data_IF_247023893327
#
_entry.id   IF_247023893327
#
_cell.length_a   1.000
_cell.length_b   1.000
_cell.length_c   1.000
_cell.angle_alpha   90.00
_cell.angle_beta   90.00
_cell.angle_gamma   90.00
#
_symmetry.space_group_name_H-M   'P 1'
#
loop_
_entity.id
_entity.type
_entity.pdbx_description
1 polymer ?
#
# COMPACT_ATOMS: atom_id res chain seq x y z
N UNK A 1 18.35 -11.67 -10.70
CA UNK A 1 18.44 -10.07 -11.86
C UNK A 1 19.32 -10.21 -12.79
N UNK A 2 18.48 -9.92 -14.01
CA UNK A 2 20.01 -9.61 -15.18
C UNK A 2 20.53 -8.62 -14.72
N UNK A 3 22.11 -8.77 -15.80
CA UNK A 3 22.72 -6.73 -15.07
C UNK A 3 22.11 -5.64 -15.76
N UNK A 4 21.47 -5.70 -16.41
CA UNK A 4 20.54 -4.48 -16.66
C UNK A 4 19.82 -4.53 -15.77
N UNK A 5 19.18 -5.05 -14.70
CA UNK A 5 18.43 -4.39 -13.49
C UNK A 5 16.72 -5.50 -13.52
N UNK A 6 16.55 -6.44 -14.64
CA UNK A 6 15.43 -7.00 -15.06
C UNK A 6 15.30 -8.21 -13.76
N UNK A 7 14.41 -8.02 -13.21
CA UNK A 7 14.03 -9.03 -12.88
C UNK A 7 12.98 -10.04 -13.26
N UNK A 8 12.85 -11.40 -13.22
CA UNK A 8 12.13 -11.85 -13.82
C UNK A 8 10.77 -12.17 -13.44
N UNK A 9 9.51 -12.36 -13.49
CA UNK A 9 8.36 -12.66 -13.09
C UNK A 9 8.24 -13.80 -12.44
N UNK A 10 8.52 -15.12 -13.10
CA UNK A 10 8.75 -16.58 -12.43
C UNK A 10 10.78 -17.08 -12.42
N UNK A 11 10.93 -17.50 -11.33
CA UNK A 11 11.96 -17.96 -11.08
C UNK A 11 12.58 -19.45 -11.97
N UNK A 12 13.72 -19.14 -12.14
CA UNK A 12 14.09 -20.16 -13.17
C UNK A 12 14.12 -20.45 -14.36
N UNK A 13 12.99 -19.56 -14.70
CA UNK A 13 12.95 -19.41 -16.39
C UNK A 13 12.91 -17.66 -17.09
N UNK A 14 13.33 -17.80 -18.30
CA UNK A 14 13.87 -16.52 -19.13
C UNK A 14 12.24 -15.57 -19.84
N UNK A 15 11.86 -15.32 -18.67
CA UNK A 15 10.08 -14.47 -18.32
C UNK A 15 10.81 -13.14 -18.87
N UNK A 16 9.84 -12.25 -19.01
CA UNK A 16 10.15 -10.81 -19.21
C UNK A 16 9.97 -10.11 -17.57
N UNK A 17 10.33 -8.88 -17.45
CA UNK A 17 9.51 -8.60 -16.28
C UNK A 17 8.20 -8.04 -16.38
N UNK A 18 7.49 -8.54 -15.13
CA UNK A 18 6.39 -7.71 -14.47
C UNK A 18 6.34 -6.65 -14.18
N UNK A 19 5.80 -5.60 -14.47
CA UNK A 19 6.57 -4.02 -13.69
C UNK A 19 5.99 -3.98 -12.24
N UNK A 20 4.52 -4.04 -11.86
CA UNK A 20 4.30 -4.37 -10.39
C UNK A 20 5.26 -4.71 -9.36
N UNK A 21 5.77 -6.41 -10.71
CA UNK A 21 6.49 -7.18 -9.28
C UNK A 21 8.29 -6.24 -9.39
N UNK A 22 8.41 -5.60 -10.39
CA UNK A 22 9.82 -4.78 -10.19
C UNK A 22 9.59 -3.71 -9.35
N UNK A 23 8.57 -3.07 -9.37
CA UNK A 23 7.90 -1.84 -8.74
C UNK A 23 8.17 -2.45 -7.00
N UNK A 24 7.21 -3.48 -6.72
CA UNK A 24 6.90 -4.04 -5.72
C UNK A 24 8.53 -4.80 -5.01
N UNK A 25 9.34 -4.91 -5.74
CA UNK A 25 10.67 -5.50 -5.50
C UNK A 25 11.33 -4.20 -4.55
N UNK A 26 11.30 -3.16 -5.29
CA UNK A 26 11.70 -1.51 -5.12
C UNK A 26 11.42 -1.47 -3.63
N UNK A 27 10.11 -0.91 -3.49
CA UNK A 27 9.57 -0.63 -2.21
C UNK A 27 9.76 -1.83 -1.23
N UNK A 28 9.67 -3.12 -1.27
CA UNK A 28 9.81 -4.09 -0.58
C UNK A 28 11.00 -4.14 0.23
N UNK A 29 12.32 -3.68 -0.95
CA UNK A 29 13.60 -3.19 -0.38
C UNK A 29 13.98 -1.95 0.81
N UNK A 30 13.19 -1.08 0.27
CA UNK A 30 12.94 0.07 1.15
C UNK A 30 12.45 -0.13 2.86
N UNK A 31 11.16 -1.67 2.39
CA UNK A 31 10.73 -1.77 4.04
C UNK A 31 11.41 -2.79 4.77
N UNK A 32 12.25 -3.78 3.75
CA UNK A 32 13.75 -4.27 4.39
C UNK A 32 14.75 -3.21 5.50
N UNK A 33 14.89 -2.34 4.54
CA UNK A 33 15.82 -1.14 5.29
C UNK A 33 14.82 -0.93 6.11
N UNK A 34 13.98 -0.30 6.38
CA UNK A 34 13.21 0.13 8.10
C UNK A 34 13.10 -1.13 8.56
N UNK A 35 12.75 -2.00 8.30
CA UNK A 35 12.62 -3.01 9.21
C UNK A 35 14.19 -4.08 9.73
N UNK A 36 15.30 -3.69 9.07
CA UNK A 36 16.75 -3.53 9.39
C UNK A 36 17.33 -3.17 10.61
N UNK A 37 17.90 -3.49 11.77
CA UNK A 37 18.57 -2.69 12.97
C UNK A 37 19.99 -1.75 12.44
N UNK A 38 20.51 -1.22 10.59
CA UNK A 38 21.35 -0.59 10.91
C UNK A 38 21.20 -0.29 9.19
N UNK A 39 21.90 0.32 8.76
CA UNK A 39 22.17 0.55 7.22
C UNK A 39 22.33 -0.46 6.55
N UNK A 40 23.50 -1.58 7.48
CA UNK A 40 24.08 -2.58 6.52
C UNK A 40 23.51 -3.12 4.92
N UNK A 41 22.46 -3.62 5.11
CA UNK A 41 21.24 -4.40 4.50
C UNK A 41 21.63 -3.56 3.11
N UNK A 42 20.88 -2.41 3.14
CA UNK A 42 20.76 -1.69 1.87
C UNK A 42 21.89 -1.09 1.23
N UNK A 43 23.15 -0.99 2.15
CA UNK A 43 24.23 -0.20 1.56
C UNK A 43 24.94 -1.62 0.77
N UNK A 44 24.65 -3.36 0.90
CA UNK A 44 24.80 -4.59 0.14
C UNK A 44 23.89 -4.29 -0.94
N UNK A 45 22.99 -4.13 -1.09
CA UNK A 45 22.44 -4.25 -2.10
C UNK A 45 21.95 -2.86 -2.99
N UNK A 46 22.17 -2.19 -2.72
CA UNK A 46 21.87 -0.86 -3.28
C UNK A 46 22.21 -0.47 -4.68
N UNK A 47 23.33 -0.88 -5.60
CA UNK A 47 23.72 -1.07 -6.79
C UNK A 47 22.35 -1.99 -7.15
N UNK A 48 22.18 -3.05 -6.55
CA UNK A 48 20.72 -4.18 -7.38
C UNK A 48 19.48 -3.52 -7.32
N UNK A 49 19.02 -2.32 -6.20
CA UNK A 49 17.90 -1.39 -6.22
C UNK A 49 17.62 -0.63 -7.00
N UNK A 50 19.53 0.17 -7.12
CA UNK A 50 19.38 0.93 -8.47
C UNK A 50 19.11 0.20 -9.91
N UNK A 51 19.75 -0.45 -10.16
CA UNK A 51 19.51 -1.27 -11.28
C UNK A 51 18.02 -1.73 -11.66
N UNK A 52 17.55 -1.87 -10.76
CA UNK A 52 16.22 -2.60 -10.42
C UNK A 52 14.84 -1.16 -11.05
N UNK A 53 15.26 -0.26 -10.20
CA UNK A 53 14.69 1.29 -10.39
C UNK A 53 14.93 1.83 -11.64
N UNK A 54 16.20 1.54 -12.46
CA UNK A 54 16.63 2.38 -13.35
C UNK A 54 16.26 1.66 -15.03
N UNK A 55 16.17 0.10 -14.41
CA UNK A 55 15.48 -0.55 -15.21
C UNK A 55 14.17 -0.42 -15.63
N UNK A 56 13.10 -0.02 -15.45
CA UNK A 56 12.07 0.13 -15.18
C UNK A 56 11.69 2.02 -15.69
N UNK A 57 12.21 2.91 -15.48
CA UNK A 57 12.57 4.50 -15.87
C UNK A 57 12.99 3.89 -17.20
N UNK A 58 14.04 2.99 -17.57
CA UNK A 58 14.67 3.16 -19.38
C UNK A 58 13.64 2.00 -20.08
N UNK A 59 12.70 1.48 -19.62
CA UNK A 59 11.95 0.50 -20.25
C UNK A 59 10.93 0.62 -20.62
N UNK A 60 10.03 1.74 -19.57
CA UNK A 60 8.53 2.10 -19.62
C UNK A 60 8.59 3.60 -19.71
N UNK A 61 9.25 4.39 -19.01
CA UNK A 61 8.94 5.78 -19.28
C UNK A 61 10.47 6.63 -19.65
N UNK A 62 11.18 5.76 -20.53
CA UNK A 62 12.21 6.93 -21.18
C UNK A 62 12.15 7.97 -21.47
N UNK A 63 10.90 8.60 -21.47
CA UNK A 63 11.28 9.74 -21.44
C UNK A 63 11.05 10.93 -20.61
N UNK A 64 10.79 9.95 -19.34
CA UNK A 64 10.67 10.92 -17.75
C UNK A 64 9.50 11.68 -17.76
N UNK A 65 8.58 11.21 -18.67
CA UNK A 65 7.28 12.26 -18.48
C UNK A 65 6.33 12.11 -17.19
N UNK A 66 6.64 10.50 -16.74
CA UNK A 66 5.81 10.02 -16.01
C UNK A 66 4.82 9.00 -16.51
N UNK A 67 4.82 8.51 -17.62
CA UNK A 67 3.74 7.65 -18.50
C UNK A 67 4.16 6.69 -19.28
N UNK A 68 3.62 5.60 -18.97
CA UNK A 68 4.57 4.01 -19.59
C UNK A 68 3.98 3.96 -20.90
N UNK A 69 4.73 3.60 -21.43
CA UNK A 69 4.87 3.35 -22.84
C UNK A 69 5.16 1.42 -23.23
N UNK A 70 4.86 1.40 -23.99
CA UNK A 70 5.26 -0.27 -24.50
C UNK A 70 3.95 -1.10 -23.65
N UNK A 71 4.34 -2.62 -23.77
CA UNK A 71 3.59 -3.80 -22.84
C UNK A 71 3.96 -3.71 -21.45
N UNK A 72 3.00 -3.64 -20.78
CA UNK A 72 3.56 -4.03 -19.18
C UNK A 72 2.61 -4.66 -18.52
N UNK A 73 3.57 -5.77 -18.59
CA UNK A 73 3.06 -7.52 -17.81
C UNK A 73 2.26 -7.01 -16.50
N UNK A 74 1.50 -8.11 -15.55
CA UNK A 74 1.32 -7.68 -14.22
C UNK A 74 0.98 -8.69 -13.87
N UNK A 75 0.68 -8.53 -12.15
CA UNK A 75 0.46 -9.89 -11.67
C UNK A 75 -0.93 -10.56 -11.62
N UNK A 76 -1.88 -9.89 -12.79
CA UNK A 76 -3.49 -10.33 -13.10
C UNK A 76 -3.06 -11.04 -14.48
N UNK A 77 -1.61 -11.57 -14.89
CA UNK A 77 -1.24 -12.30 -15.60
C UNK A 77 -1.44 -12.01 -17.06
N UNK A 78 -1.27 -10.72 -17.51
CA UNK A 78 -1.65 -9.84 -18.83
C UNK A 78 -0.52 -8.59 -19.01
N UNK A 79 -0.53 -7.99 -20.22
CA UNK A 79 -0.02 -7.23 -20.39
C UNK A 79 -1.40 -6.06 -20.80
N UNK A 80 -0.87 -4.91 -19.79
CA UNK A 80 -1.44 -3.40 -20.43
C UNK A 80 -0.58 -2.99 -21.38
N UNK A 81 -1.29 -1.57 -21.60
CA UNK A 81 -0.47 -0.76 -22.51
C UNK A 81 -0.55 0.71 -21.66
N UNK A 82 0.35 1.52 -21.80
CA UNK A 82 0.04 2.85 -20.98
C UNK A 82 0.25 3.15 -19.53
N UNK A 83 -0.35 3.92 -19.30
CA UNK A 83 -0.57 4.29 -17.73
C UNK A 83 -2.30 3.86 -17.02
N UNK A 84 -2.24 3.16 -16.59
CA UNK A 84 -3.27 2.97 -15.49
C UNK A 84 -2.84 3.80 -13.86
N UNK A 85 -3.15 4.16 -13.25
CA UNK A 85 -3.44 4.51 -11.67
C UNK A 85 -2.51 3.18 -10.42
N UNK A 86 -2.94 2.30 -10.87
CA UNK A 86 -2.67 0.76 -10.44
C UNK A 86 -0.90 0.80 -10.77
N UNK A 87 -0.68 0.52 -11.52
CA UNK A 87 0.72 0.72 -11.74
C UNK A 87 1.59 2.38 -11.88
N UNK A 88 1.10 3.09 -12.58
CA UNK A 88 1.40 4.25 -11.75
C UNK A 88 1.32 5.16 -10.54
N UNK A 89 1.00 4.45 -9.83
CA UNK A 89 0.98 5.19 -8.52
C UNK A 89 1.71 4.20 -7.57
N UNK A 90 2.32 2.72 -8.22
CA UNK A 90 3.44 1.59 -7.39
C UNK A 90 4.81 2.74 -8.04
N UNK A 91 5.04 3.15 -9.14
CA UNK A 91 5.93 3.78 -9.74
C UNK A 91 6.11 5.52 -9.43
N UNK A 92 5.60 6.15 -8.49
CA UNK A 92 5.64 7.27 -8.03
C UNK A 92 6.25 6.60 -6.45
N UNK A 93 5.47 5.75 -5.91
CA UNK A 93 5.64 5.41 -4.74
C UNK A 93 7.32 5.04 -4.57
N UNK A 94 7.74 3.83 -5.70
CA UNK A 94 8.75 3.31 -5.81
C UNK A 94 10.10 4.31 -6.13
N UNK A 95 9.72 5.28 -7.19
CA UNK A 95 10.56 6.79 -7.28
C UNK A 95 11.03 7.09 -6.14
N UNK A 96 10.24 7.65 -4.70
CA UNK A 96 10.16 8.51 -3.85
C UNK A 96 10.85 7.03 -2.98
N UNK A 97 10.51 6.20 -2.83
CA UNK A 97 11.35 5.31 -2.26
C UNK A 97 13.32 5.13 -2.79
N UNK A 98 13.51 5.20 -3.63
CA UNK A 98 14.37 5.11 -4.08
C UNK A 98 15.24 6.30 -3.83
N UNK A 99 14.73 7.54 -4.35
CA UNK A 99 14.91 8.99 -3.83
C UNK A 99 15.84 8.86 -1.89
N UNK A 100 14.99 8.14 -1.88
CA UNK A 100 15.13 7.81 0.28
C UNK A 100 16.47 6.81 -0.16
N UNK A 101 16.70 6.02 -0.41
CA UNK A 101 17.67 5.08 -0.57
C UNK A 101 18.72 5.53 -1.15
N UNK A 102 18.63 5.92 -1.89
CA UNK A 102 19.67 6.78 -2.72
C UNK A 102 20.55 7.66 -2.20
N UNK A 103 19.51 8.58 -1.01
CA UNK A 103 20.22 9.37 0.30
C UNK A 103 21.10 9.60 1.02
N UNK A 104 20.36 7.68 1.69
CA UNK A 104 20.70 6.55 2.51
C UNK A 104 22.49 6.24 2.04
N UNK A 105 22.75 5.95 0.95
CA UNK A 105 24.01 5.36 0.30
C UNK A 105 24.89 6.72 -0.33
N UNK A 106 24.50 8.23 -0.01
CA UNK A 106 25.42 9.41 -0.30
C UNK A 106 25.24 9.13 -1.82
N UNK A 107 24.44 9.03 -2.49
CA UNK A 107 24.01 8.96 -4.17
C UNK A 107 22.96 10.08 -4.36
N UNK A 108 23.53 11.41 -3.67
CA UNK A 108 22.52 12.69 -3.68
C UNK A 108 22.38 13.20 -5.13
N UNK A 109 22.58 12.48 -6.21
CA UNK A 109 22.26 13.19 -7.50
C UNK A 109 21.24 12.15 -7.85
N UNK A 110 21.56 10.72 -8.08
CA UNK A 110 20.35 10.01 -8.17
C UNK A 110 19.04 10.10 -6.71
N UNK A 111 19.34 10.33 -5.93
CA UNK A 111 18.39 10.85 -4.92
C UNK A 111 17.78 12.13 -5.58
N UNK A 112 18.15 13.23 -6.42
CA UNK A 112 17.72 14.10 -7.07
C UNK A 112 16.88 13.82 -8.13
N UNK A 113 17.48 13.11 -8.95
CA UNK A 113 16.76 12.49 -10.24
C UNK A 113 14.97 11.52 -9.86
N UNK A 114 15.66 10.75 -9.28
CA UNK A 114 14.43 10.02 -8.63
C UNK A 114 13.29 10.67 -7.93
N UNK A 115 13.51 11.78 -7.47
CA UNK A 115 12.27 12.87 -6.15
C UNK A 115 12.22 13.74 -7.37
N UNK A 116 12.69 14.28 -8.21
CA UNK A 116 12.05 15.10 -9.78
C UNK A 116 11.14 14.41 -10.43
N UNK A 117 11.62 13.47 -11.21
CA UNK A 117 10.75 12.47 -11.75
C UNK A 117 9.61 11.84 -10.80
N UNK A 118 9.17 11.33 -9.20
CA UNK A 118 8.33 11.21 -8.58
C UNK A 118 7.26 11.96 -8.69
N UNK A 119 7.82 13.51 -8.48
CA UNK A 119 6.76 14.50 -8.46
C UNK A 119 6.26 14.81 -10.21
N UNK A 120 7.13 15.20 -10.55
CA UNK A 120 6.35 15.08 -12.27
C UNK A 120 5.37 13.86 -12.66
N UNK A 121 5.90 12.25 -12.22
CA UNK A 121 4.66 11.74 -12.84
C UNK A 121 3.49 11.63 -11.43
N UNK A 122 3.70 12.15 -10.07
CA UNK A 122 2.51 12.46 -9.28
C UNK A 122 1.40 13.08 -9.95
N UNK A 123 2.02 14.35 -10.23
CA UNK A 123 1.50 15.34 -10.84
C UNK A 123 1.13 15.30 -12.13
N UNK A 124 1.38 14.49 -12.86
CA UNK A 124 1.02 14.31 -14.20
C UNK A 124 -0.17 13.04 -14.19
N UNK A 125 0.16 12.29 -13.62
CA UNK A 125 -0.87 10.91 -13.56
C UNK A 125 -2.21 11.53 -12.73
N UNK A 126 -1.64 12.24 -11.84
CA UNK A 126 -3.29 12.67 -10.89
C UNK A 126 -4.21 13.01 -11.77
N UNK A 127 -3.57 14.17 -12.68
CA UNK A 127 -4.27 15.58 -13.16
C UNK A 127 -5.02 14.49 -14.59
N UNK A 128 -3.96 13.82 -15.14
CA UNK A 128 -4.60 13.04 -16.27
C UNK A 128 -5.27 11.57 -16.32
N UNK A 129 -5.29 10.78 -14.82
CA UNK A 129 -5.80 9.51 -14.89
C UNK A 129 -7.31 9.49 -13.87
N UNK A 130 -7.19 10.92 -12.91
CA UNK A 130 -8.65 11.51 -12.49
C UNK A 130 -9.44 11.86 -13.35
N UNK A 131 -11.07 10.94 -13.17
CA UNK A 131 -12.36 11.26 -14.04
C UNK A 131 -13.01 11.90 -12.88
N UNK A 132 -12.48 12.80 -11.73
CA UNK A 132 -13.35 13.46 -11.38
C UNK A 132 -13.83 12.33 -10.02
N UNK A 133 -14.04 10.96 -9.70
CA UNK A 133 -14.01 10.38 -8.72
C UNK A 133 -13.59 9.45 -8.68
N UNK A 134 -12.99 8.51 -9.30
CA UNK A 134 -11.65 7.58 -9.39
C UNK A 134 -10.95 7.57 -10.50
N UNK A 135 -9.60 6.81 -10.57
CA UNK A 135 -8.92 6.68 -11.49
C UNK A 135 -8.31 5.61 -12.52
N UNK A 136 -8.48 5.61 -13.53
CA UNK A 136 -8.80 5.17 -14.77
C UNK A 136 -7.39 4.65 -15.41
N UNK A 137 -7.32 4.13 -16.78
CA UNK A 137 -6.35 3.78 -17.16
C UNK A 137 -6.27 4.65 -18.34
N UNK A 138 -5.12 4.89 -19.41
CA UNK A 138 -4.80 5.87 -20.99
C UNK A 138 -4.01 5.02 -21.14
N UNK A 139 -4.75 3.85 -22.04
CA UNK A 139 -3.55 3.24 -23.12
C UNK A 139 -2.82 4.25 -24.02
N UNK A 140 -1.92 3.11 -24.35
CA UNK A 140 -0.24 3.65 -25.55
C UNK A 140 -0.96 4.12 -26.78
N UNK A 141 -2.41 4.62 -27.29
CA UNK A 141 -2.67 5.03 -28.28
C UNK A 141 -3.34 6.34 -28.17
N UNK A 142 -3.24 7.24 -27.23
CA UNK A 142 -3.62 8.40 -27.35
C UNK A 142 -2.57 9.43 -27.46
N UNK A 143 -1.63 9.45 -27.55
CA UNK A 143 -0.37 10.37 -27.48
C UNK A 143 0.22 10.18 -28.67
N UNK A 144 -0.60 10.98 -29.56
CA UNK A 144 -0.16 11.59 -30.88
C UNK A 144 -0.96 12.51 -30.96
N UNK A 145 -1.06 13.73 -30.40
CA UNK A 145 -2.05 15.02 -30.70
C UNK A 145 -2.98 14.74 -31.38
N UNK A 146 -3.93 14.14 -31.06
CA UNK A 146 -6.11 14.62 -30.80
C UNK A 146 -6.81 13.92 -30.49
N UNK A 147 -7.49 14.40 -29.65
CA UNK A 147 -8.87 14.11 -28.83
C UNK A 147 -8.64 12.66 -27.82
N UNK A 148 -8.53 12.49 -27.10
CA UNK A 148 -8.14 11.67 -25.94
C UNK A 148 -9.59 10.96 -26.01
N UNK A 149 -10.78 11.11 -26.39
CA UNK A 149 -12.22 10.62 -26.20
C UNK A 149 -13.00 9.71 -27.10
N UNK A 150 -12.40 9.44 -28.71
CA UNK A 150 -12.99 8.90 -28.81
C UNK A 150 -12.56 7.58 -29.92
N UNK A 151 -11.08 7.34 -29.15
CA UNK A 151 -10.86 5.80 -29.67
C UNK A 151 -11.10 4.84 -28.99
N UNK A 152 -12.41 4.20 -28.73
CA UNK A 152 -12.48 3.26 -28.26
C UNK A 152 -11.90 1.73 -29.30
N UNK A 153 -11.01 2.36 -30.33
CA UNK A 153 -10.61 1.28 -31.52
C UNK A 153 -8.97 1.06 -30.65
N UNK A 154 -8.19 1.70 -29.66
CA UNK A 154 -6.86 1.09 -29.41
C UNK A 154 -6.23 0.05 -29.51
N UNK A 155 -6.63 -0.66 -29.67
CA UNK A 155 -6.46 -2.38 -29.76
C UNK A 155 -5.94 -2.59 -31.39
N UNK A 156 -5.21 -2.78 -32.07
CA UNK A 156 -4.63 -2.88 -33.23
C UNK A 156 -3.08 -2.86 -33.17
N UNK A 157 -2.06 -2.37 -32.63
CA UNK A 157 -1.05 -1.92 -32.14
C UNK A 157 -0.34 -3.08 -31.16
N UNK A 158 -1.02 -3.88 -30.43
CA UNK A 158 -0.60 -4.41 -29.54
C UNK A 158 -1.52 -6.04 -29.57
N UNK A 159 -1.69 -6.72 -29.91
CA UNK A 159 -2.56 -8.33 -29.98
C UNK A 159 -2.32 -8.41 -28.83
N UNK A 160 -3.45 -9.15 -27.63
CA UNK A 160 -3.51 -9.58 -26.90
C UNK A 160 -3.48 -8.70 -25.69
N UNK A 161 -3.60 -7.64 -25.22
CA UNK A 161 -3.17 -6.87 -24.43
C UNK A 161 -4.80 -7.29 -23.52
N UNK A 162 -5.07 -6.51 -22.17
CA UNK A 162 -5.62 -6.60 -21.38
C UNK A 162 -5.89 -5.52 -20.74
N UNK A 163 -7.05 -4.51 -20.73
CA UNK A 163 -7.37 -2.91 -20.55
C UNK A 163 -8.20 -2.70 -19.37
N UNK A 164 -7.97 -2.05 -18.43
CA UNK A 164 -9.21 -1.22 -17.73
C UNK A 164 -9.63 -0.23 -18.39
N UNK A 165 -9.30 0.46 -19.43
CA UNK A 165 -9.62 1.70 -19.95
C UNK A 165 -10.57 2.97 -18.70
N UNK A 166 -11.87 2.96 -18.37
CA UNK A 166 -12.35 3.29 -17.84
C UNK A 166 -13.14 2.76 -16.50
N UNK A 167 -12.24 1.40 -16.13
CA UNK A 167 -12.76 0.59 -15.07
C UNK A 167 -12.59 1.00 -13.78
N UNK A 168 -13.04 0.71 -13.04
CA UNK A 168 -12.42 1.15 -11.68
C UNK A 168 -12.19 -0.38 -11.12
N UNK A 169 -10.50 -0.02 -11.03
CA UNK A 169 -9.89 -1.31 -10.40
C UNK A 169 -9.77 -1.12 -8.94
N UNK A 170 -9.83 -2.34 -8.00
CA UNK A 170 -9.66 -2.31 -6.87
C UNK A 170 -7.84 -2.03 -6.49
N UNK A 171 -7.37 -2.17 -7.67
CA UNK A 171 -6.26 -1.63 -7.11
C UNK A 171 -5.30 -0.02 -7.46
N UNK A 172 -6.26 0.27 -8.38
CA UNK A 172 -6.45 1.71 -8.63
C UNK A 172 -5.49 2.73 -7.41
N UNK A 173 -5.15 2.32 -6.32
CA UNK A 173 -4.62 2.97 -5.20
C UNK A 173 -3.31 1.87 -4.20
N UNK A 174 -2.76 0.94 -5.23
CA UNK A 174 -1.71 0.05 -4.60
C UNK A 174 -0.82 0.87 -4.26
N UNK A 175 -0.38 2.01 -4.66
CA UNK A 175 0.73 2.74 -4.71
C UNK A 175 0.70 3.73 -3.68
N UNK A 176 -0.57 3.89 -2.94
CA UNK A 176 -0.74 4.70 -1.71
C UNK A 176 -1.08 3.75 -0.58
N UNK A 177 -1.30 3.02 -1.06
CA UNK A 177 -0.96 1.48 0.11
C UNK A 177 -0.04 1.11 0.31
N UNK A 178 1.31 0.88 -0.85
CA UNK A 178 2.50 0.86 0.03
C UNK A 178 2.94 2.29 0.00
N UNK A 179 3.23 3.60 -0.02
CA UNK A 179 3.50 4.64 0.15
C UNK A 179 3.14 5.28 1.82
N UNK A 180 1.68 4.87 2.48
CA UNK A 180 1.50 4.89 3.96
C UNK A 180 2.24 4.00 4.67
N UNK A 181 2.34 2.38 4.07
CA UNK A 181 3.20 1.64 4.68
C UNK A 181 4.71 1.87 5.33
N UNK A 182 5.03 2.66 4.33
CA UNK A 182 6.53 3.08 4.13
C UNK A 182 6.82 4.75 4.88
N UNK A 183 5.66 4.99 5.10
CA UNK A 183 5.92 6.87 5.73
C UNK A 183 6.75 7.77 4.00
N UNK A 184 5.97 7.04 3.10
CA UNK A 184 6.07 8.10 1.99
C UNK A 184 5.07 9.41 1.84
N UNK A 185 4.50 9.07 2.64
CA UNK A 185 3.48 10.26 2.41
C UNK A 185 2.09 10.66 1.40
N UNK A 186 1.44 11.06 0.66
CA UNK A 186 0.44 11.17 -0.66
C UNK A 186 1.28 11.36 -1.65
N UNK A 187 0.87 10.00 -2.46
CA UNK A 187 1.69 9.52 -4.31
C UNK A 187 0.88 11.08 -5.15
N UNK A 188 -0.82 10.74 -4.72
CA UNK A 188 -1.33 12.20 -5.58
C UNK A 188 -2.04 13.01 -4.33
N UNK A 189 -2.93 13.54 -4.76
CA UNK A 189 -3.72 14.37 -4.20
C UNK A 189 -4.45 13.76 -2.95
N UNK A 190 -5.06 14.43 -2.07
CA UNK A 190 -5.35 13.30 -0.62
C UNK A 190 -7.03 13.65 -1.11
N UNK A 191 -7.33 14.26 -1.59
CA UNK A 191 -8.74 14.42 -1.69
C UNK A 191 -9.33 13.57 -2.68
N UNK A 192 -8.67 13.83 -3.73
CA UNK A 192 -8.82 13.01 -5.02
C UNK A 192 -8.72 10.91 -4.46
N UNK A 193 -7.34 11.09 -3.87
CA UNK A 193 -7.37 9.53 -3.85
C UNK A 193 -8.76 9.36 -2.63
N UNK A 194 -9.07 10.07 -1.75
CA UNK A 194 -9.92 9.62 -0.64
C UNK A 194 -11.13 9.64 -1.38
N UNK A 195 -11.62 10.84 -2.27
CA UNK A 195 -12.84 10.41 -3.21
C UNK A 195 -12.60 8.70 -4.03
N UNK A 196 -11.28 8.30 -4.22
CA UNK A 196 -11.17 7.01 -5.31
C UNK A 196 -11.18 5.67 -4.29
N UNK A 197 -10.51 6.11 -3.11
CA UNK A 197 -11.31 5.12 -2.09
C UNK A 197 -12.74 4.67 -1.63
N UNK A 198 -13.54 5.99 -1.44
CA UNK A 198 -15.11 5.36 -1.56
C UNK A 198 -15.70 5.18 -2.76
N UNK A 199 -14.88 5.76 -4.50
CA UNK A 199 -15.47 4.54 -5.25
C UNK A 199 -15.48 3.55 -5.75
N UNK A 200 -14.14 2.79 -5.52
CA UNK A 200 -13.72 1.32 -5.11
C UNK A 200 -14.67 0.77 -4.36
N UNK A 201 -15.07 1.15 -3.24
CA UNK A 201 -16.29 0.47 -2.31
C UNK A 201 -17.16 0.36 -3.52
N UNK A 202 -17.89 1.72 -3.49
CA UNK A 202 -19.31 2.08 -4.24
C UNK A 202 -18.88 0.94 -5.40
N UNK A 203 -18.42 0.85 -5.87
CA UNK A 203 -18.19 0.05 -7.65
C UNK A 203 -18.06 -1.25 -7.54
N UNK A 204 -16.99 -1.73 -6.38
CA UNK A 204 -16.27 -3.05 -6.37
C UNK A 204 -17.29 -3.75 -5.63
N UNK A 205 -17.43 -3.29 -4.68
CA UNK A 205 -18.17 -3.98 -3.51
C UNK A 205 -19.11 -4.37 -3.65
N UNK A 206 -19.92 -5.54 -3.41
CA UNK A 206 -21.43 -6.47 -3.48
C UNK A 206 -21.20 -7.11 -1.96
N UNK A 207 -22.93 -7.27 -1.53
CA UNK A 207 -23.11 -7.54 -0.28
C UNK A 207 -23.40 -8.92 -0.82
N UNK A 208 -24.08 -9.65 -2.22
CA UNK A 208 -24.35 -10.59 -2.28
C UNK A 208 -23.72 -10.68 -3.93
N UNK A 209 -23.62 -12.03 -4.41
CA UNK A 209 -22.80 -12.12 -5.59
C UNK A 209 -23.76 -13.03 -6.58
N UNK A 210 -24.98 -12.94 -5.94
CA UNK A 210 -26.03 -13.12 -6.84
C UNK A 210 -26.61 -12.72 -7.79
N UNK A 211 -26.63 -13.82 -8.96
CA UNK A 211 -26.99 -13.22 -10.63
C UNK A 211 -25.28 -12.60 -11.08
N UNK A 212 -24.07 -12.45 -10.12
CA UNK A 212 -22.83 -11.63 -10.67
C UNK A 212 -22.24 -12.93 -11.29
N UNK A 213 -22.04 -12.56 -12.49
CA UNK A 213 -20.84 -14.14 -13.10
C UNK A 213 -19.27 -13.40 -12.30
N UNK A 214 -18.77 -14.62 -12.05
CA UNK A 214 -17.43 -14.74 -11.63
C UNK A 214 -16.48 -15.64 -12.76
N UNK A 215 -16.04 -15.49 -13.37
CA UNK A 215 -14.94 -15.49 -14.11
C UNK A 215 -13.33 -15.32 -14.53
N UNK A 216 -12.46 -16.04 -14.57
CA UNK A 216 -12.60 -17.37 -14.87
C UNK A 216 -12.84 -18.55 -13.73
N UNK A 217 -13.00 -18.00 -12.38
CA UNK A 217 -12.84 -19.06 -11.26
C UNK A 217 -13.88 -18.69 -10.37
N UNK A 218 -14.56 -18.96 -9.99
CA UNK A 218 -16.01 -18.54 -9.04
C UNK A 218 -15.23 -19.07 -7.20
N UNK A 219 -14.76 -17.80 -6.84
CA UNK A 219 -13.77 -18.27 -5.45
C UNK A 219 -15.11 -18.03 -4.33
N UNK A 220 -16.20 -17.41 -4.81
CA UNK A 220 -17.50 -16.98 -3.51
C UNK A 220 -18.47 -17.55 -3.66
N UNK A 221 -19.26 -18.11 -3.08
CA UNK A 221 -20.66 -18.68 -3.78
C UNK A 221 -21.53 -17.26 -3.56
N UNK A 222 -23.02 -17.32 -4.30
CA UNK A 222 -23.79 -16.61 -4.59
C UNK A 222 -24.61 -15.45 -3.48
N UNK A 223 -24.52 -16.61 -2.30
CA UNK A 223 -24.93 -15.71 -0.86
C UNK A 223 -23.42 -14.81 -0.38
N UNK A 224 -22.78 -15.16 -0.97
CA UNK A 224 -21.71 -14.57 -0.18
C UNK A 224 -21.34 -13.64 -0.31
N UNK A 225 -20.78 -12.38 -0.10
CA UNK A 225 -20.44 -11.11 -0.23
C UNK A 225 -18.59 -10.91 -0.70
N UNK A 226 -18.47 -9.59 -1.26
CA UNK A 226 -16.81 -9.82 -1.65
C UNK A 226 -16.76 -8.32 -2.79
N UNK A 227 -15.51 -7.66 -3.18
CA UNK A 227 -15.14 -6.93 -3.91
C UNK A 227 -14.59 -7.71 -5.60
N UNK A 228 -14.99 -7.53 -6.42
CA UNK A 228 -15.06 -7.46 -7.54
C UNK A 228 -13.24 -6.85 -8.33
N UNK A 229 -12.17 -7.33 -9.19
CA UNK A 229 -11.29 -7.16 -9.05
C UNK A 229 -11.51 -5.32 -9.89
N UNK A 230 -12.54 -5.32 -10.65
CA UNK A 230 -12.71 -4.15 -11.67
C UNK A 230 -14.44 -4.00 -12.18
N UNK A 231 -14.45 -2.79 -12.33
CA UNK A 231 -16.12 -2.93 -12.48
C UNK A 231 -15.99 -1.92 -13.07
N UNK A 232 -17.15 -1.45 -14.44
CA UNK A 232 -17.30 -0.39 -15.55
C UNK A 232 -18.64 0.57 -15.06
N UNK A 233 -18.63 1.16 -14.34
CA UNK A 233 -19.75 1.89 -13.96
C UNK A 233 -20.40 2.89 -15.09
N UNK A 234 -20.20 2.82 -16.00
CA UNK A 234 -20.26 3.50 -17.29
C UNK A 234 -21.16 2.37 -18.79
N UNK A 235 -21.09 1.07 -17.94
CA UNK A 235 -21.46 0.17 -18.39
C UNK A 235 -20.33 0.24 -20.64
N UNK A 236 -18.95 0.65 -20.06
CA UNK A 236 -18.40 0.69 -21.02
C UNK A 236 -16.85 -0.69 -21.02
N UNK A 237 -17.44 -1.87 -20.67
CA UNK A 237 -16.15 -2.61 -20.26
C UNK A 237 -15.89 -2.89 -21.66
N UNK A 238 -14.50 -2.67 -21.90
CA UNK A 238 -13.96 -3.42 -23.22
C UNK A 238 -13.96 -4.44 -23.29
N UNK A 239 -14.41 -4.66 -24.65
CA UNK A 239 -14.16 -6.31 -25.14
C UNK A 239 -13.12 -7.38 -24.81
N UNK A 240 -11.59 -6.40 -24.53
CA UNK A 240 -10.33 -6.89 -24.16
C UNK A 240 -10.08 -6.36 -22.56
N UNK A 241 -11.23 -6.57 -21.91
CA UNK A 241 -10.72 -5.98 -20.60
C UNK A 241 -9.96 -7.26 -20.03
N UNK A 242 -9.27 -6.58 -18.84
CA UNK A 242 -8.71 -7.46 -17.43
C UNK A 242 -8.84 -8.97 -17.79
N UNK A 243 -8.32 -10.13 -17.59
CA UNK A 243 -8.85 -11.16 -17.32
C UNK A 243 -9.40 -11.47 -15.97
N UNK A 244 -9.04 -11.08 -15.20
CA UNK A 244 -9.57 -11.67 -13.75
C UNK A 244 -10.46 -10.79 -12.81
N UNK A 245 -11.11 -9.68 -14.24
CA UNK A 245 -12.06 -8.94 -13.68
C UNK A 245 -12.91 -8.93 -12.62
N UNK A 246 -13.78 -10.40 -13.11
CA UNK A 246 -14.62 -10.71 -12.05
C UNK A 246 -14.97 -11.81 -11.20
N UNK A 247 -13.49 -12.05 -10.63
CA UNK A 247 -13.29 -12.52 -9.49
C UNK A 247 -12.86 -11.60 -8.37
N UNK A 248 -13.34 -12.55 -6.95
CA UNK A 248 -13.39 -12.41 -5.61
C UNK A 248 -11.99 -12.70 -5.11
N UNK A 249 -10.86 -12.07 -4.92
CA UNK A 249 -9.66 -12.20 -4.06
C UNK A 249 -9.60 -11.42 -2.90
N UNK A 250 -9.15 -12.45 -1.92
CA UNK A 250 -9.09 -11.69 -0.67
C UNK A 250 -7.78 -10.85 -0.28
N UNK A 251 -6.64 -11.05 -0.79
CA UNK A 251 -5.95 -10.26 -0.50
C UNK A 251 -5.07 -8.74 -0.98
N UNK A 252 -6.39 -8.29 -1.97
CA UNK A 252 -6.80 -6.88 -2.58
C UNK A 252 -7.57 -6.17 -2.01
N UNK A 253 -8.32 -7.59 -1.34
CA UNK A 253 -9.82 -6.83 -0.57
C UNK A 253 -9.67 -6.36 0.63
N UNK A 254 -8.17 -6.92 1.27
CA UNK A 254 -7.78 -6.77 2.30
C UNK A 254 -6.46 -4.99 2.06
N UNK A 255 -5.79 -5.02 1.02
CA UNK A 255 -5.32 -3.80 0.44
C UNK A 255 -5.96 -2.58 0.32
N UNK A 256 -7.37 -3.18 -0.05
CA UNK A 256 -8.68 -2.12 -0.56
C UNK A 256 -8.81 -1.60 0.50
N UNK A 257 -9.09 -2.13 1.46
CA UNK A 257 -9.83 -1.89 3.41
C UNK A 257 -8.77 -1.09 4.36
N UNK A 258 -7.61 -1.71 3.60
CA UNK A 258 -6.29 -0.77 4.17
C UNK A 258 -6.30 0.73 3.81
N UNK A 259 -6.44 0.78 2.79
CA UNK A 259 -6.50 1.72 1.65
C UNK A 259 -7.76 2.98 2.14
N UNK A 260 -8.78 2.40 2.24
CA UNK A 260 -10.06 3.15 2.99
C UNK A 260 -10.02 3.65 4.35
N UNK A 261 -9.11 2.90 5.29
CA UNK A 261 -8.64 3.22 6.28
C UNK A 261 -7.89 3.99 6.74
N UNK A 262 -6.92 4.37 5.58
CA UNK A 262 -5.47 4.99 5.56
C UNK A 262 -6.61 6.87 5.09
N UNK A 263 -7.86 6.54 4.15
CA UNK A 263 -8.46 7.81 3.34
C UNK A 263 -9.29 7.98 4.45
N UNK A 264 -9.41 7.57 5.91
CA UNK A 264 -10.17 8.29 6.97
C UNK A 264 -11.31 7.53 7.20
N UNK A 265 -11.95 6.25 6.04
CA UNK A 265 -12.81 5.70 6.20
C UNK A 265 -13.06 4.40 7.38
N UNK A 266 -14.73 4.62 8.02
CA UNK A 266 -14.41 3.76 9.13
C UNK A 266 -15.46 2.63 8.03
N UNK A 267 -16.79 3.33 7.83
CA UNK A 267 -17.85 1.67 7.87
C UNK A 267 -17.69 1.34 6.73
N UNK A 268 -17.05 1.25 5.78
CA UNK A 268 -16.68 0.89 4.30
C UNK A 268 -15.85 -0.30 4.85
N UNK A 269 -14.20 -0.02 5.31
CA UNK A 269 -13.57 -1.08 5.38
C UNK A 269 -13.98 -1.85 6.12
N UNK A 270 -14.77 -1.62 7.19
CA UNK A 270 -15.33 -2.50 8.52
C UNK A 270 -16.58 -3.28 7.72
N UNK A 271 -17.12 -3.15 6.75
CA UNK A 271 -17.87 -4.02 5.83
C UNK A 271 -17.36 -4.85 5.10
N UNK A 272 -16.19 -4.56 4.46
CA UNK A 272 -15.10 -5.40 3.37
C UNK A 272 -14.92 -6.05 4.63
N UNK A 273 -13.98 -5.88 5.26
CA UNK A 273 -13.26 -6.71 6.12
C UNK A 273 -14.01 -7.81 6.54
N UNK A 274 -15.23 -7.41 7.15
CA UNK A 274 -16.42 -8.53 7.50
C UNK A 274 -17.18 -9.47 6.72
N UNK A 275 -16.92 -8.73 5.30
CA UNK A 275 -17.74 -9.85 4.54
C UNK A 275 -16.80 -10.81 4.20
N UNK A 276 -15.29 -10.30 3.76
CA UNK A 276 -14.48 -11.56 4.06
C UNK A 276 -14.32 -12.20 4.91
N UNK A 277 -14.24 -12.52 6.45
CA UNK A 277 -13.92 -13.24 7.16
C UNK A 277 -15.31 -13.87 7.12
N UNK A 278 -16.60 -13.22 6.98
CA UNK A 278 -17.90 -14.34 6.94
C UNK A 278 -17.83 -15.30 5.72
N UNK A 279 -16.77 -15.07 4.10
CA UNK A 279 -16.94 -16.29 3.59
C UNK A 279 -16.20 -16.88 4.15
N UNK A 280 -15.48 -17.20 5.28
CA UNK A 280 -14.60 -18.66 6.12
C UNK A 280 -14.97 -18.57 6.68
N UNK A 281 -16.19 -18.46 7.22
CA UNK A 281 -17.22 -19.14 8.51
C UNK A 281 -17.28 -20.56 9.04
N UNK A 282 -16.58 -21.55 7.88
CA UNK A 282 -16.64 -23.12 8.47
C UNK A 282 -17.84 -23.53 7.64
N UNK A 283 -18.66 -23.10 6.83
CA UNK A 283 -19.56 -23.53 6.22
C UNK A 283 -18.70 -24.11 4.79
N UNK A 284 -18.90 -25.40 3.92
CA UNK A 284 -18.53 -25.74 3.07
C UNK A 284 -19.30 -25.29 1.72
N UNK A 285 -18.82 -24.40 0.72
CA UNK A 285 -18.93 -23.78 -0.16
C UNK A 285 -18.73 -24.91 -1.45
N UNK A 286 -20.04 -25.43 -2.17
CA UNK A 286 -19.66 -26.63 -3.17
C UNK A 286 -19.88 -26.29 -4.43
N UNK A 287 -20.45 -25.27 -4.64
CA UNK A 287 -20.80 -24.29 -5.87
C UNK A 287 -19.54 -23.35 -6.38
N UNK A 288 -18.53 -23.71 -5.87
CA UNK A 288 -16.99 -22.64 -6.08
C UNK A 288 -16.46 -23.39 -6.48
N UNK A 289 -14.96 -22.79 -7.63
CA UNK A 289 -14.02 -23.77 -7.94
C UNK A 289 -13.00 -24.26 -7.33
N UNK A 290 -13.27 -24.25 -5.77
CA UNK A 290 -12.15 -25.52 -4.94
C UNK A 290 -13.43 -25.97 -4.18
N UNK A 291 -13.89 -27.04 -4.89
CA UNK A 291 -14.81 -27.73 -3.86
C UNK A 291 -14.97 -28.18 -2.81
N UNK A 292 -13.94 -28.80 -2.13
CA UNK A 292 -13.75 -29.43 -1.02
C UNK A 292 -13.39 -28.84 0.55
N UNK A 293 -12.72 -27.52 0.13
CA UNK A 293 -12.00 -26.96 1.07
C UNK A 293 -12.88 -25.10 1.08
N UNK A 294 -13.72 -24.50 0.41
CA UNK A 294 -14.31 -23.36 0.40
C UNK A 294 -15.09 -23.26 1.35
N UNK A 295 -14.43 -21.89 1.85
CA UNK A 295 -15.06 -22.06 3.48
C UNK A 295 -14.39 -22.03 4.54
N UNK A 296 -12.81 -22.31 4.12
CA UNK A 296 -12.46 -22.72 5.73
C UNK A 296 -12.06 -21.84 5.99
N UNK A 297 -12.04 -21.05 7.46
CA UNK A 297 -11.42 -20.50 8.38
C UNK A 297 -10.56 -20.52 8.36
N UNK A 298 -9.12 -20.92 8.45
CA UNK A 298 -8.06 -21.03 8.09
C UNK A 298 -7.37 -20.86 6.88
N UNK A 299 -8.37 -20.61 5.25
CA UNK A 299 -7.80 -20.56 4.39
C UNK A 299 -8.42 -19.42 3.37
N UNK A 300 -8.38 -18.17 3.56
CA UNK A 300 -8.79 -17.43 2.41
C UNK A 300 -8.47 -17.64 0.75
N UNK A 301 -9.30 -18.08 0.27
CA UNK A 301 -9.42 -18.72 -1.33
C UNK A 301 -8.81 -17.55 -2.18
N UNK A 302 -7.73 -17.84 -3.11
CA UNK A 302 -7.12 -17.02 -4.41
C UNK A 302 -7.31 -18.13 -5.72
N UNK A 303 -6.23 -17.97 -6.61
CA UNK A 303 -5.61 -18.71 -7.25
C UNK A 303 -5.36 -20.17 -6.70
N UNK A 304 -5.84 -20.19 -5.39
CA UNK A 304 -5.17 -22.18 -4.93
C UNK A 304 -5.98 -21.76 -3.05
N UNK A 305 -5.35 -22.83 -2.68
CA UNK A 305 -5.88 -23.11 -1.42
C UNK A 305 -3.85 -22.52 -0.88
N UNK A 306 -4.26 -21.71 0.53
CA UNK A 306 -2.85 -21.35 1.28
C UNK A 306 -2.25 -20.64 0.67
N UNK A 307 -2.71 -19.63 -0.68
CA UNK A 307 -2.34 -18.30 -1.11
C UNK A 307 -1.52 -17.13 -0.36
N UNK A 308 0.09 -16.93 -0.81
CA UNK A 308 0.38 -15.90 0.53
C UNK A 308 -0.47 -14.69 0.04
N UNK A 309 -1.13 -14.08 -0.71
CA UNK A 309 -1.64 -12.62 -0.94
C UNK A 309 -2.50 -12.71 0.36
N UNK A 310 -3.21 -13.04 0.52
CA UNK A 310 -4.22 -12.55 1.89
C UNK A 310 -3.34 -12.31 3.38
N UNK A 311 -2.19 -12.55 3.22
CA UNK A 311 -1.25 -12.09 4.07
C UNK A 311 -1.17 -10.70 4.09
N UNK A 312 -1.41 -10.09 3.13
CA UNK A 312 -1.83 -8.21 2.82
C UNK A 312 -2.91 -8.02 4.19
N UNK A 313 -3.89 -8.64 5.02
CA UNK A 313 -4.88 -8.39 5.76
C UNK A 313 -3.38 -7.70 6.90
N UNK A 314 -2.66 -7.99 7.23
CA UNK A 314 -1.42 -7.68 8.20
C UNK A 314 -1.31 -5.90 7.88
N UNK A 315 -2.03 -5.92 6.55
CA UNK A 315 -1.39 -3.89 6.49
C UNK A 315 -2.64 -3.33 6.55
N UNK A 316 -3.81 -4.04 7.33
CA UNK A 316 -5.07 -3.60 7.67
C UNK A 316 -4.73 -3.02 9.03
N UNK A 317 -3.61 -4.17 10.14
CA UNK A 317 -3.34 -3.62 11.53
C UNK A 317 -2.59 -3.02 11.38
N UNK A 318 -1.63 -2.59 10.38
CA UNK A 318 -1.00 -0.94 10.62
C UNK A 318 -1.69 0.22 10.01
N UNK A 319 -2.49 -0.15 8.90
CA UNK A 319 -3.71 0.83 8.79
C UNK A 319 -4.14 1.63 10.07
N UNK A 320 -5.23 0.38 10.50
CA UNK A 320 -5.82 1.06 11.84
C UNK A 320 -4.98 1.73 12.82
N UNK A 321 -3.46 1.31 13.38
CA UNK A 321 -2.47 2.26 13.75
C UNK A 321 -2.05 3.22 13.87
N UNK A 322 -2.33 3.77 12.29
CA UNK A 322 -0.88 4.32 11.63
C UNK A 322 0.08 4.28 11.77
N UNK A 323 0.86 3.34 11.91
CA UNK A 323 1.94 2.37 12.47
C UNK A 323 3.34 2.89 11.70
N UNK A 324 4.47 3.30 12.18
CA UNK A 324 5.53 3.74 11.45
C UNK A 324 6.87 2.91 12.33
N UNK A 325 7.65 2.59 11.62
CA UNK A 325 8.94 2.03 12.19
C UNK A 325 10.10 2.58 11.10
N UNK A 326 10.99 3.00 11.50
CA UNK A 326 12.37 3.11 11.10
C UNK A 326 13.35 2.46 11.97
N UNK A 327 13.77 1.29 11.76
CA UNK A 327 15.30 0.44 12.60
C UNK A 327 16.29 1.05 12.94
N UNK A 328 16.65 1.33 11.56
CA UNK A 328 18.26 1.92 11.47
C UNK A 328 18.37 3.38 12.03
N UNK A 329 16.64 4.46 12.09
CA UNK A 329 16.97 5.26 13.07
C UNK A 329 16.81 5.25 14.47
N UNK A 330 16.10 3.95 14.31
CA UNK A 330 15.32 3.59 15.88
C UNK A 330 14.09 4.84 16.07
N UNK A 331 13.38 5.10 15.43
CA UNK A 331 12.30 5.78 15.15
C UNK A 331 11.34 5.03 15.22
N UNK A 332 9.80 5.00 15.76
CA UNK A 332 8.78 4.35 16.47
C UNK A 332 7.29 5.52 16.19
N UNK A 333 6.25 5.37 15.46
CA UNK A 333 5.58 5.86 15.35
C UNK A 333 4.23 5.80 15.48
N UNK A 334 3.11 5.96 16.20
CA UNK A 334 1.73 5.84 16.18
C UNK A 334 0.59 6.78 15.91
N UNK A 335 0.11 6.56 14.92
CA UNK A 335 -1.13 7.75 14.65
C UNK A 335 -2.76 7.35 14.27
N UNK A 336 -3.22 6.81 15.41
CA UNK A 336 -4.48 5.60 14.72
C UNK A 336 -5.46 6.75 13.90
N UNK A 337 -5.73 5.59 13.03
CA UNK A 337 -6.77 6.05 11.74
C UNK A 337 -8.06 5.66 12.54
N UNK A 338 -8.01 4.93 13.44
CA UNK A 338 -9.60 4.52 13.69
C UNK A 338 -9.34 4.18 15.19
N UNK A 339 -10.34 5.02 15.84
CA UNK A 339 -10.38 5.33 17.56
C UNK A 339 -9.63 5.85 17.92
N UNK A 340 -9.06 6.96 17.58
CA UNK A 340 -8.34 7.78 18.10
C UNK A 340 -8.36 8.45 19.80
N UNK A 341 -9.44 8.44 20.31
CA UNK A 341 -9.51 8.79 21.33
C UNK A 341 -9.23 7.80 21.95
N UNK A 342 -9.35 6.66 21.93
CA UNK A 342 -9.37 5.31 23.26
C UNK A 342 -8.63 4.02 22.27
N UNK A 343 -7.52 3.99 21.55
CA UNK A 343 -6.78 2.86 20.83
C UNK A 343 -6.11 1.79 21.56
N UNK A 344 -6.13 0.69 21.38
CA UNK A 344 -5.01 -0.44 21.63
C UNK A 344 -4.67 -1.26 20.16
N UNK A 345 -3.79 -1.68 20.18
CA UNK A 345 -2.89 -1.94 19.44
C UNK A 345 -1.78 -2.69 19.54
N UNK A 346 -1.56 -3.87 18.64
CA UNK A 346 -0.19 -5.33 19.39
C UNK A 346 0.77 -4.20 17.85
N UNK A 347 1.99 -4.37 17.79
CA UNK A 347 3.08 -3.45 17.24
C UNK A 347 3.74 -4.54 17.35
N UNK A 348 4.88 -4.63 15.82
CA UNK A 348 5.81 -5.79 15.55
C UNK A 348 6.96 -4.37 15.27
N UNK A 349 8.77 -4.72 15.44
CA UNK A 349 9.75 -4.01 15.41
C UNK A 349 10.23 -5.51 15.13
N UNK A 350 12.20 -5.29 14.70
CA UNK A 350 12.95 -5.91 13.84
C UNK A 350 13.28 -6.29 14.72
N UNK A 351 13.62 -6.13 16.78
CA UNK A 351 13.97 -6.71 17.58
C UNK A 351 12.79 -7.01 18.95
N UNK A 352 11.42 -6.42 18.41
CA UNK A 352 10.91 -7.19 19.64
C UNK A 352 9.35 -6.79 18.95
N UNK A 353 7.90 -7.32 19.92
CA UNK A 353 6.67 -7.07 19.73
C UNK A 353 6.17 -6.45 20.84
N UNK A 354 5.26 -6.24 20.95
CA UNK A 354 4.12 -5.58 21.94
C UNK A 354 3.04 -5.03 21.72
N UNK A 355 2.29 -4.18 23.06
CA UNK A 355 1.17 -3.16 22.51
C UNK A 355 1.37 -1.87 22.79
N UNK A 356 1.05 -0.88 21.85
CA UNK A 356 0.60 0.49 21.98
C UNK A 356 -1.15 0.51 22.57
N UNK A 357 -1.26 1.24 23.61
CA UNK A 357 -2.38 1.64 24.26
C UNK A 357 -2.33 3.41 24.04
N UNK A 358 -3.57 3.74 23.62
CA UNK A 358 -3.61 5.70 24.41
C UNK A 358 -4.85 6.20 24.61
N UNK A 359 -4.90 7.01 24.72
CA UNK A 359 -6.23 7.45 25.19
C UNK A 359 -6.70 9.20 25.57
N UNK A 360 -7.14 9.58 24.30
CA UNK A 360 -6.81 11.03 24.34
C UNK A 360 -8.10 11.57 24.98
N UNK A 361 -8.14 12.66 26.00
CA UNK A 361 -9.46 12.73 26.58
C UNK A 361 -9.07 14.62 27.14
N UNK A 362 -8.55 15.69 26.22
CA UNK A 362 -7.66 16.82 26.31
C UNK A 362 -6.32 17.21 26.69
N UNK A 363 -5.78 15.31 26.87
CA UNK A 363 -4.50 15.47 27.03
C UNK A 363 -4.17 14.04 26.52
N UNK A 364 -3.24 13.51 26.39
CA UNK A 364 -2.84 12.49 25.08
C UNK A 364 -2.08 11.73 26.43
N UNK A 365 -2.30 10.22 26.97
CA UNK A 365 -1.35 9.45 27.36
C UNK A 365 -1.49 8.41 27.15
N UNK A 366 -0.33 7.87 26.38
CA UNK A 366 0.12 6.58 25.78
C UNK A 366 1.18 5.75 26.32
N UNK A 367 0.80 4.54 25.89
CA UNK A 367 1.71 3.47 26.91
C UNK A 367 2.01 2.47 25.98
N UNK A 368 3.71 2.53 25.67
CA UNK A 368 4.31 0.84 25.10
C UNK A 368 4.84 -0.05 25.98
N UNK A 369 4.01 -0.81 25.86
CA UNK A 369 4.80 -2.45 26.47
C UNK A 369 5.26 -3.23 25.61
N UNK A 370 6.36 -3.39 25.93
CA UNK A 370 7.19 -4.42 25.35
C UNK A 370 6.66 -6.19 25.83
N UNK A 371 5.98 -6.73 24.98
CA UNK A 371 5.87 -7.87 25.55
C UNK A 371 6.78 -9.46 25.47
N UNK A 372 7.66 -8.58 24.11
CA UNK A 372 9.07 -10.13 23.91
C UNK A 372 9.92 -9.09 23.29
N UNK A 373 11.52 -9.55 23.61
CA UNK A 373 12.64 -9.04 22.46
C UNK A 373 13.12 -7.79 23.34
N UNK A 374 13.51 -6.43 22.60
CA UNK A 374 12.88 -4.93 23.39
C UNK A 374 12.97 -4.52 22.14
N UNK A 375 13.18 -3.27 22.53
CA UNK A 375 12.88 -1.80 21.70
C UNK A 375 13.88 -0.92 21.69
N UNK A 376 14.57 -0.72 20.73
CA UNK A 376 15.72 0.52 20.69
C UNK A 376 14.98 1.70 20.38
N UNK A 377 14.87 3.02 20.76
CA UNK A 377 13.92 3.97 20.80
C UNK A 377 14.99 5.62 20.79
N UNK A 378 14.96 5.80 19.47
CA UNK A 378 15.75 7.41 19.82
C UNK A 378 14.82 8.50 19.51
N UNK A 379 13.38 8.25 18.32
CA UNK A 379 12.68 9.20 18.26
C UNK A 379 11.19 8.40 18.68
N UNK A 380 10.14 9.29 18.89
CA UNK A 380 8.98 8.69 18.86
C UNK A 380 8.01 9.78 18.51
N UNK A 381 7.20 9.38 17.62
CA UNK A 381 6.05 10.42 16.38
C UNK A 381 4.79 9.71 17.23
N UNK A 382 4.05 10.36 17.48
CA UNK A 382 2.62 10.85 17.80
C UNK A 382 1.52 11.13 17.17
N UNK A 383 0.57 10.79 16.50
CA UNK A 383 -0.33 12.19 15.69
C UNK A 383 -0.90 12.61 17.23
N UNK A 384 -1.23 14.25 17.17
CA UNK A 384 -1.82 15.23 17.54
C UNK A 384 -2.76 15.98 16.96
N UNK A 385 -4.06 16.02 17.32
CA UNK A 385 -5.01 16.90 16.28
C UNK A 385 -4.91 18.08 16.49
N UNK A 386 -4.19 19.11 15.45
CA UNK A 386 -3.69 20.55 14.90
C UNK A 386 -4.24 21.06 16.11
N UNK A 387 -5.45 21.52 16.49
CA UNK A 387 -6.01 22.77 17.08
C UNK A 387 -5.49 22.46 18.66
N UNK A 388 -4.98 20.95 18.88
CA UNK A 388 -4.70 20.86 19.96
C UNK A 388 -3.47 21.54 20.65
N UNK A 389 -3.32 22.31 21.35
CA UNK A 389 -2.19 22.89 22.54
C UNK A 389 -1.22 21.70 23.14
N UNK A 390 -0.32 21.20 23.25
CA UNK A 390 0.50 20.71 24.15
C UNK A 390 1.64 21.80 24.67
N UNK A 391 1.42 21.69 25.97
CA UNK A 391 2.58 22.96 26.74
C UNK A 391 3.32 21.84 27.41
N UNK A 392 3.62 20.11 27.66
CA UNK A 392 4.28 19.87 28.15
C UNK A 392 4.46 18.42 27.57
N UNK A 393 5.20 17.53 27.24
CA UNK A 393 5.66 16.05 27.49
C UNK A 393 6.39 15.65 28.19
N UNK A 394 5.39 14.97 29.21
CA UNK A 394 6.04 13.78 30.20
C UNK A 394 6.30 12.43 29.45
N UNK A 395 7.54 12.05 29.75
CA UNK A 395 8.17 10.38 29.45
C UNK A 395 8.55 9.81 31.13
N UNK A 396 7.83 8.63 30.99
CA UNK A 396 7.89 7.87 32.70
C UNK A 396 8.57 6.29 32.42
N UNK A 397 9.73 6.19 32.43
CA UNK A 397 10.34 4.57 32.57
C UNK A 397 10.20 4.20 33.95
N UNK A 398 9.37 3.43 34.38
CA UNK A 398 9.79 2.62 35.48
C UNK A 398 9.01 4.01 36.71
N UNK A 399 10.16 4.20 37.76
CA UNK A 399 9.91 4.99 38.62
C UNK A 399 10.87 6.56 38.22
N UNK A 400 10.84 6.47 37.08
CA UNK A 400 11.90 7.63 36.69
C UNK A 400 10.82 8.18 35.75
N UNK A 401 10.74 9.82 35.98
CA UNK A 401 9.73 10.39 34.97
C UNK A 401 10.74 12.12 34.73
N UNK A 402 10.61 12.20 33.55
CA UNK A 402 11.13 13.17 32.79
C UNK A 402 10.56 14.42 32.15
N UNK A 403 10.56 15.45 32.25
CA UNK A 403 10.17 16.56 31.07
C UNK A 403 11.07 15.90 29.78
N UNK A 404 10.16 16.20 28.68
CA UNK A 404 11.28 15.98 27.34
C UNK A 404 11.07 17.10 26.38
N UNK A 405 11.48 17.66 25.83
CA UNK A 405 11.34 18.49 24.84
C UNK A 405 11.26 17.81 23.70
N UNK A 406 9.62 18.73 22.98
CA UNK A 406 9.35 17.78 21.20
C UNK A 406 9.08 19.49 20.33
N UNK A 407 9.25 18.56 19.65
CA UNK A 407 8.85 19.54 17.77
C UNK A 407 7.30 18.71 17.74
N UNK A 408 6.57 20.20 16.89
CA UNK A 408 5.78 19.61 16.00
C UNK A 408 6.01 19.85 14.64
N UNK A 409 5.58 18.45 13.93
CA UNK A 409 5.55 18.18 12.67
C UNK A 409 4.72 17.88 12.12
N UNK A 410 3.96 18.09 10.82
CA UNK A 410 2.92 17.48 10.13
C UNK A 410 1.89 16.56 10.78
N UNK A 411 1.39 17.36 11.74
CA UNK A 411 0.33 16.87 13.05
C UNK A 411 0.63 15.45 14.01
N UNK A 412 2.09 15.56 13.95
CA UNK A 412 2.92 14.60 14.92
C UNK A 412 3.18 15.49 16.32
N UNK A 413 3.84 15.06 17.49
CA UNK A 413 4.63 15.26 18.27
C UNK A 413 5.79 14.60 18.11
N UNK A 414 6.73 14.71 17.50
CA UNK A 414 8.31 14.28 17.48
C UNK A 414 8.78 14.80 18.68
N UNK A 415 9.05 13.47 20.18
CA UNK A 415 9.98 13.57 20.61
C UNK A 415 11.58 12.67 20.43
N UNK A 416 12.66 13.51 20.51
CA UNK A 416 14.08 13.19 20.89
C UNK A 416 14.55 12.64 21.70
N UNK A 417 14.51 11.45 21.86
CA UNK A 417 15.28 10.99 23.45
C UNK A 417 16.76 11.67 23.36
N UNK A 418 17.74 12.19 24.33
CA UNK A 418 18.85 12.64 24.44
C UNK A 418 19.75 11.23 24.25
N UNK A 419 19.74 10.00 24.04
CA UNK A 419 20.68 8.68 24.58
C UNK A 419 19.23 7.65 23.66
N UNK A 420 19.92 6.17 22.91
CA UNK A 420 19.05 5.49 22.47
C UNK A 420 18.24 4.92 24.03
N UNK A 421 17.07 4.74 23.86
CA UNK A 421 16.58 4.33 25.23
C UNK A 421 15.56 2.96 25.02
N UNK A 422 16.04 1.74 25.71
CA UNK A 422 15.71 0.77 25.18
C UNK A 422 14.98 -0.30 25.90
N UNK A 423 13.76 -0.44 25.62
CA UNK A 423 12.71 -0.71 26.57
C UNK A 423 12.33 -2.54 26.62
N UNK A 424 13.06 -3.48 27.67
CA UNK A 424 12.73 -4.65 27.37
C UNK A 424 11.48 -5.28 27.87
N UNK A 425 11.78 -6.79 27.58
CA UNK A 425 10.58 -7.44 27.93
C UNK A 425 9.67 -6.97 29.48
N UNK A 426 8.58 -6.94 29.43
CA UNK A 426 7.75 -6.89 30.63
C UNK A 426 8.02 -4.92 30.75
N UNK A 427 8.54 -4.39 31.03
CA UNK A 427 8.52 -2.82 31.12
C UNK A 427 7.55 -2.33 30.19
N UNK A 428 7.70 -0.92 30.45
CA UNK A 428 6.66 0.27 29.55
C UNK A 428 7.13 1.35 29.81
N UNK A 429 7.24 2.09 28.49
CA UNK A 429 7.33 3.60 28.46
C UNK A 429 5.98 4.24 28.48
N UNK A 430 5.73 5.21 29.30
CA UNK A 430 4.69 6.06 29.50
C UNK A 430 4.66 6.89 28.88
N UNK A 431 4.12 7.86 27.61
CA UNK A 431 4.38 9.11 27.72
C UNK A 431 2.97 10.14 27.85
N UNK A 432 2.98 11.17 28.51
CA UNK A 432 1.86 12.20 28.44
C UNK A 432 2.04 13.70 27.64
N UNK A 433 0.70 13.94 26.97
CA UNK A 433 1.00 15.19 26.23
C UNK A 433 0.17 15.75 26.74
N UNK A 434 0.59 17.39 27.65
CA UNK A 434 -0.37 17.87 28.45
C UNK A 434 -0.36 19.47 28.12
#
# INVERSE_FOLDING_TARGET
>A
MSPEGKIPFRIGLDYDAAIDGQLGAVLASYREYLCSGSGKWLAQNWDNIEKAMDYVIERWDSDEDGFFQGLSHNTLDASMTGTSSWIGSMYVAALRASSKMAKLNNDIQKGGRYSALADTAAKNQDSALFNGEYYIQLPESSVQGEAAVENMQVAQKYSGSRELINGSSIDQLLGQWWASQLDLGWIYDKQNTTNAARAIFKYNFKDKLEGIKQYPRKFAADSDGGMLIATWPGDDRPDNHIKYADEIMSGFEYSAASMMIYAGLRDEPYKVLKTAAKRYDGRLRKDCYLKDYNGNPFGDVECGFFYARPLSIWSVLTAYQGFSFNGPEKSLGFAPNIDFDDHVSFFVTNSGWGTYQQTFSGSLKAVITVDYGFVELKTLRLKMPEEHKIKKVLLKAGQVQRAMDFERIDGFIVIKMPEILKIKTGRSLDVICL
#
